data_IF_305975464261
#
_entry.id   IF_305975464261
#
_cell.length_a   1.000
_cell.length_b   1.000
_cell.length_c   1.000
_cell.angle_alpha   90.00
_cell.angle_beta   90.00
_cell.angle_gamma   90.00
#
_symmetry.space_group_name_H-M   'P 1'
#
loop_
_entity.id
_entity.type
_entity.pdbx_description
1 polymer ?
#
# COMPACT_ATOMS: atom_id res chain seq x y z
N UNK A 1 -43.66 -42.88 -23.57
CA UNK A 1 -43.50 -42.45 -22.23
C UNK A 1 -41.87 -42.66 -21.90
N UNK A 2 -41.37 -44.02 -21.87
CA UNK A 2 -40.37 -45.04 -21.39
C UNK A 2 -38.98 -44.12 -21.82
N UNK A 3 -38.57 -43.21 -22.64
CA UNK A 3 -37.62 -42.62 -22.77
C UNK A 3 -37.07 -41.20 -21.78
N UNK A 4 -38.07 -40.91 -21.10
CA UNK A 4 -37.72 -39.99 -20.06
C UNK A 4 -37.63 -40.29 -18.93
N UNK A 5 -38.47 -41.29 -18.85
CA UNK A 5 -38.22 -41.57 -16.87
C UNK A 5 -36.65 -42.78 -16.97
N UNK A 6 -36.37 -43.18 -18.23
CA UNK A 6 -34.87 -43.47 -18.41
C UNK A 6 -33.67 -42.50 -17.67
N UNK A 7 -33.25 -41.77 -18.52
CA UNK A 7 -33.22 -40.40 -18.34
C UNK A 7 -32.82 -39.60 -17.14
N UNK A 8 -34.27 -39.67 -16.34
CA UNK A 8 -34.08 -38.71 -14.81
C UNK A 8 -33.83 -40.30 -14.27
N UNK A 9 -33.65 -41.42 -14.28
CA UNK A 9 -33.22 -41.91 -13.62
C UNK A 9 -31.31 -42.03 -13.37
N UNK A 10 -31.28 -42.35 -14.32
CA UNK A 10 -29.90 -41.99 -14.54
C UNK A 10 -29.31 -40.81 -13.77
N UNK A 11 -29.93 -39.66 -13.98
CA UNK A 11 -29.51 -37.94 -13.58
C UNK A 11 -29.61 -38.54 -12.22
N UNK A 12 -30.54 -38.59 -11.26
CA UNK A 12 -30.78 -38.81 -9.92
C UNK A 12 -29.51 -40.13 -9.28
N UNK A 13 -28.89 -40.96 -9.80
CA UNK A 13 -28.23 -41.98 -9.37
C UNK A 13 -26.65 -41.23 -9.75
N UNK A 14 -26.76 -40.60 -10.45
CA UNK A 14 -25.25 -39.77 -10.64
C UNK A 14 -25.17 -38.28 -9.94
N UNK A 15 -26.53 -37.85 -9.51
CA UNK A 15 -26.64 -37.07 -8.20
C UNK A 15 -26.48 -37.65 -6.48
N UNK A 16 -27.08 -38.77 -6.40
CA UNK A 16 -26.86 -39.44 -5.37
C UNK A 16 -24.98 -40.01 -5.19
N UNK A 17 -24.70 -40.11 -6.00
CA UNK A 17 -23.01 -40.79 -5.83
C UNK A 17 -22.02 -39.54 -5.78
N UNK A 18 -22.62 -38.39 -6.34
CA UNK A 18 -21.98 -36.96 -5.96
C UNK A 18 -22.40 -36.43 -4.80
N UNK A 19 -23.06 -36.90 -4.35
CA UNK A 19 -23.62 -36.35 -2.92
C UNK A 19 -23.30 -37.23 -1.94
N UNK A 20 -22.93 -38.65 -2.21
CA UNK A 20 -22.22 -39.72 -1.37
C UNK A 20 -20.87 -39.03 -1.11
N UNK A 21 -19.73 -39.04 -2.26
CA UNK A 21 -18.63 -38.60 -2.65
C UNK A 21 -18.52 -36.43 -1.95
N UNK A 22 -19.24 -35.83 -2.04
CA UNK A 22 -19.17 -34.74 -0.81
C UNK A 22 -19.22 -35.04 0.29
N UNK A 23 -20.18 -35.77 0.97
CA UNK A 23 -20.51 -36.30 1.86
C UNK A 23 -19.15 -37.01 3.01
N UNK A 24 -18.66 -37.84 2.13
CA UNK A 24 -16.99 -38.01 2.14
C UNK A 24 -15.99 -37.33 2.60
N UNK A 25 -15.91 -36.35 1.21
CA UNK A 25 -15.27 -35.23 1.50
C UNK A 25 -15.73 -34.08 2.49
N UNK A 26 -16.69 -33.84 2.94
CA UNK A 26 -16.96 -32.87 4.10
C UNK A 26 -16.94 -33.77 5.28
N UNK A 27 -17.00 -34.98 5.29
CA UNK A 27 -16.38 -36.08 6.94
C UNK A 27 -14.76 -35.90 7.08
N UNK A 28 -13.99 -36.31 5.47
CA UNK A 28 -12.82 -35.80 6.13
C UNK A 28 -12.40 -34.69 6.02
N UNK A 29 -12.61 -33.36 5.88
CA UNK A 29 -12.44 -32.47 5.75
C UNK A 29 -12.56 -31.46 7.61
N UNK A 30 -13.83 -32.08 8.12
CA UNK A 30 -14.17 -32.35 8.96
C UNK A 30 -13.51 -32.61 10.19
N UNK A 31 -12.73 -34.00 10.46
CA UNK A 31 -11.97 -34.54 10.83
C UNK A 31 -10.54 -34.09 10.60
N UNK A 32 -10.00 -33.49 9.66
CA UNK A 32 -9.25 -32.86 10.16
C UNK A 32 -9.03 -31.48 10.57
N UNK A 33 -10.16 -30.61 10.62
CA UNK A 33 -10.44 -29.16 11.03
C UNK A 33 -10.19 -30.01 12.25
N UNK A 34 -10.95 -30.84 12.75
CA UNK A 34 -10.93 -30.87 14.56
C UNK A 34 -9.31 -31.29 15.20
N UNK A 35 -8.80 -32.11 14.07
CA UNK A 35 -6.68 -32.08 14.77
C UNK A 35 -6.54 -31.37 14.99
N UNK A 36 -6.51 -29.87 13.54
CA UNK A 36 -6.00 -28.78 13.39
C UNK A 36 -6.68 -28.04 14.78
N UNK A 37 -7.71 -27.54 14.74
CA UNK A 37 -8.61 -26.76 16.09
C UNK A 37 -7.67 -27.48 17.38
N UNK A 38 -7.34 -29.13 17.77
CA UNK A 38 -6.99 -29.70 18.82
C UNK A 38 -5.39 -28.65 19.03
N UNK A 39 -4.80 -28.89 18.02
CA UNK A 39 -3.09 -28.50 17.99
C UNK A 39 -3.20 -27.30 17.88
N UNK A 40 -3.92 -26.37 17.54
CA UNK A 40 -4.16 -25.04 18.07
C UNK A 40 -4.67 -24.37 19.35
N UNK A 41 -5.24 -25.31 19.80
CA UNK A 41 -5.46 -25.01 21.39
C UNK A 41 -4.46 -24.23 22.40
N UNK A 42 -3.14 -25.08 22.27
CA UNK A 42 -1.73 -24.16 22.66
C UNK A 42 -1.53 -23.05 22.66
N UNK A 43 -1.98 -23.19 20.95
CA UNK A 43 -1.21 -21.45 20.01
C UNK A 43 -2.20 -20.62 20.87
N UNK A 44 -4.01 -20.70 20.61
CA UNK A 44 -4.87 -19.69 21.36
C UNK A 44 -4.48 -19.33 22.57
N UNK A 45 -4.46 -20.17 23.52
CA UNK A 45 -4.30 -19.75 25.27
C UNK A 45 -3.10 -18.81 24.78
N UNK A 46 -1.72 -19.37 24.08
CA UNK A 46 -0.66 -18.58 24.04
C UNK A 46 -1.05 -17.16 23.35
N UNK A 47 -1.74 -17.01 22.57
CA UNK A 47 -2.39 -15.83 21.79
C UNK A 47 -3.29 -14.74 22.76
N UNK A 48 -3.66 -15.21 23.70
CA UNK A 48 -4.58 -14.54 24.82
C UNK A 48 -3.88 -13.77 25.73
N UNK A 49 -2.45 -14.15 26.10
CA UNK A 49 -1.74 -13.45 27.08
C UNK A 49 -0.77 -12.29 25.80
N UNK A 50 -0.83 -13.15 25.04
CA UNK A 50 0.16 -12.02 23.90
C UNK A 50 -0.18 -10.15 23.70
N UNK A 51 0.15 -9.35 24.28
CA UNK A 51 0.04 -8.07 24.41
C UNK A 51 0.53 -7.45 22.50
N UNK A 52 -0.39 -6.73 22.20
CA UNK A 52 -0.39 -6.04 21.32
C UNK A 52 1.25 -5.21 21.24
N UNK A 53 1.67 -5.21 22.28
CA UNK A 53 3.21 -4.10 22.25
C UNK A 53 4.33 -5.63 22.13
N UNK A 54 3.83 -6.68 23.04
CA UNK A 54 5.09 -7.75 22.66
C UNK A 54 5.27 -8.33 20.89
N UNK A 55 3.98 -8.02 20.00
CA UNK A 55 3.80 -8.29 18.72
C UNK A 55 4.53 -7.40 18.56
N UNK A 56 4.43 -5.60 18.86
CA UNK A 56 5.58 -4.92 18.09
C UNK A 56 6.59 -4.56 18.47
N UNK A 57 7.23 -4.58 19.42
CA UNK A 57 8.87 -5.43 20.16
C UNK A 57 8.89 -6.19 19.01
N UNK A 58 8.53 -7.50 19.21
CA UNK A 58 9.01 -8.78 17.89
C UNK A 58 9.63 -8.36 17.06
N UNK A 59 8.47 -7.88 16.29
CA UNK A 59 8.29 -7.38 14.56
C UNK A 59 9.96 -6.02 14.78
N UNK A 60 9.59 -4.99 15.71
CA UNK A 60 11.29 -4.24 15.85
C UNK A 60 12.21 -4.50 16.30
N UNK A 61 12.38 -6.06 16.58
CA UNK A 61 13.29 -6.75 16.85
C UNK A 61 13.76 -7.76 15.95
N UNK A 62 13.34 -7.85 15.02
CA UNK A 62 13.18 -8.96 13.76
C UNK A 62 13.23 -10.49 14.52
N UNK A 63 12.32 -10.80 15.49
CA UNK A 63 12.41 -11.88 16.32
C UNK A 63 11.33 -12.65 15.15
N UNK A 64 11.85 -13.81 15.11
CA UNK A 64 10.91 -15.03 14.43
C UNK A 64 10.23 -15.40 15.36
N UNK A 65 9.28 -15.39 15.74
CA UNK A 65 8.08 -16.09 16.74
C UNK A 65 7.16 -16.75 15.52
N UNK A 66 6.57 -17.70 16.19
CA UNK A 66 5.39 -18.66 15.07
C UNK A 66 4.23 -17.38 15.04
N UNK A 67 4.26 -16.76 15.83
CA UNK A 67 2.84 -15.85 16.19
C UNK A 67 3.65 -14.28 15.26
N UNK A 68 4.53 -14.05 14.79
CA UNK A 68 5.04 -13.22 14.34
C UNK A 68 5.13 -13.34 12.30
N UNK A 69 5.36 -14.49 12.29
CA UNK A 69 4.75 -15.41 10.91
C UNK A 69 3.52 -15.60 10.60
N UNK A 70 2.97 -16.31 11.48
CA UNK A 70 1.12 -16.32 11.35
C UNK A 70 1.15 -14.71 11.02
N UNK A 71 1.07 -13.81 11.89
CA UNK A 71 0.81 -12.49 11.27
C UNK A 71 1.07 -11.85 10.13
N UNK A 72 2.18 -11.89 9.45
CA UNK A 72 2.92 -11.87 8.69
C UNK A 72 2.41 -12.22 6.99
N UNK A 73 2.59 -13.65 7.59
CA UNK A 73 1.36 -14.46 6.18
C UNK A 73 0.01 -14.37 6.60
N UNK A 74 -0.44 -14.30 7.22
CA UNK A 74 -2.12 -13.86 7.06
C UNK A 74 -2.05 -12.27 6.45
N UNK A 75 -1.35 -11.25 6.91
CA UNK A 75 -1.19 -9.37 5.93
C UNK A 75 -0.96 -9.82 4.72
N UNK A 76 0.08 -10.79 4.63
CA UNK A 76 0.54 -10.65 3.15
C UNK A 76 -0.49 -11.03 1.81
N UNK A 77 -1.14 -12.11 2.40
CA UNK A 77 -2.47 -13.08 1.75
C UNK A 77 -3.35 -12.00 2.37
N UNK A 78 -3.93 -11.21 2.67
CA UNK A 78 -4.91 -10.37 2.92
C UNK A 78 -4.97 -9.25 2.01
N UNK A 79 -3.54 -9.06 2.17
CA UNK A 79 -3.00 -7.38 1.05
C UNK A 79 -3.14 -8.14 -0.13
N UNK A 80 -2.79 -9.37 -0.89
CA UNK A 80 -2.61 -10.40 -2.15
C UNK A 80 -4.54 -10.13 -2.67
N UNK A 81 -5.30 -10.67 -1.60
CA UNK A 81 -6.87 -10.77 -1.90
C UNK A 81 -7.60 -8.97 -1.98
N UNK A 82 -7.18 -8.06 -1.78
CA UNK A 82 -7.65 -6.94 -1.17
C UNK A 82 -7.28 -6.28 -2.56
N UNK A 83 -5.76 -6.25 -3.17
CA UNK A 83 -4.81 -5.57 -4.32
C UNK A 83 -5.32 -6.04 -5.39
N UNK A 84 -5.68 -7.31 -5.40
CA UNK A 84 -6.05 -8.07 -6.66
C UNK A 84 -7.75 -7.47 -6.61
N UNK A 85 -8.66 -7.40 -5.96
CA UNK A 85 -9.60 -6.76 -5.81
C UNK A 85 -10.03 -4.87 -5.80
N UNK A 86 -9.10 -4.38 -5.68
CA UNK A 86 -9.16 -2.92 -6.02
C UNK A 86 -8.44 -2.75 -7.18
N UNK A 87 -7.52 -3.57 -8.23
CA UNK A 87 -7.47 -3.33 -9.43
C UNK A 87 -8.37 -3.59 -10.67
N UNK A 88 -9.53 -4.56 -9.95
CA UNK A 88 -10.34 -5.13 -11.01
C UNK A 88 -11.84 -4.29 -10.55
N UNK A 89 -11.51 -2.93 -10.95
CA UNK A 89 -13.02 -2.18 -11.54
C UNK A 89 -12.37 -0.98 -12.58
N UNK A 90 -12.20 -0.81 -13.52
CA UNK A 90 -12.59 -0.24 -14.60
C UNK A 90 -13.16 -0.60 -15.64
N UNK A 91 -14.37 -1.04 -15.72
CA UNK A 91 -15.95 -0.15 -16.64
C UNK A 91 -17.42 -0.28 -16.18
N UNK A 92 -17.99 0.49 -16.22
CA UNK A 92 -19.01 0.57 -16.84
C UNK A 92 -20.38 1.26 -16.16
N UNK A 93 -20.85 2.73 -17.06
CA UNK A 93 -21.90 3.05 -16.67
C UNK A 93 -23.12 2.44 -16.27
N UNK A 94 -23.86 2.40 -15.68
CA UNK A 94 -25.17 2.07 -15.34
C UNK A 94 -26.03 2.60 -13.97
N UNK A 95 -26.69 3.61 -14.00
CA UNK A 95 -27.50 3.43 -12.75
C UNK A 95 -28.62 2.86 -13.32
N UNK A 96 -29.81 2.23 -12.23
CA UNK A 96 -30.74 2.61 -11.56
C UNK A 96 -30.82 2.66 -10.12
N UNK A 97 -31.16 3.35 -9.44
CA UNK A 97 -31.92 3.71 -8.10
C UNK A 97 -32.53 2.27 -7.53
N UNK A 98 -31.44 2.46 -5.99
CA UNK A 98 -32.80 2.05 -5.01
C UNK A 98 -32.20 2.32 -3.80
N UNK A 99 -32.82 3.09 -3.01
CA UNK A 99 -32.73 3.68 -1.16
C UNK A 99 -31.72 2.83 -0.70
N UNK A 100 -30.32 3.19 -0.34
CA UNK A 100 -29.98 2.88 1.27
C UNK A 100 -28.66 3.83 1.40
N UNK A 101 -28.85 4.25 2.80
CA UNK A 101 -27.99 5.20 3.72
C UNK A 101 -26.77 5.83 2.78
N UNK A 102 -26.60 7.38 2.71
CA UNK A 102 -25.98 8.17 2.63
C UNK A 102 -25.23 7.80 3.77
N UNK A 103 -23.92 6.95 3.39
CA UNK A 103 -22.45 6.80 3.77
C UNK A 103 -21.92 8.58 3.57
N UNK A 104 -22.49 9.67 4.88
CA UNK A 104 -21.36 10.51 4.87
C UNK A 104 -20.15 10.90 4.57
N UNK A 105 -19.61 10.95 3.42
CA UNK A 105 -18.16 10.96 3.51
C UNK A 105 -17.42 11.64 4.57
N UNK A 106 -16.87 10.98 5.64
CA UNK A 106 -16.07 10.98 6.93
C UNK A 106 -15.15 12.41 6.38
N UNK A 107 -15.38 13.16 6.67
CA UNK A 107 -14.72 14.83 6.28
C UNK A 107 -13.30 14.17 6.75
N UNK A 108 -12.39 14.68 6.40
CA UNK A 108 -10.67 14.31 6.30
C UNK A 108 -10.46 15.01 7.40
N UNK A 109 -9.75 14.58 8.66
CA UNK A 109 -9.75 15.00 9.92
C UNK A 109 -8.63 15.71 9.65
N UNK A 110 -8.16 17.12 10.18
CA UNK A 110 -6.96 18.03 10.27
C UNK A 110 -5.85 17.85 9.79
N UNK A 111 -5.78 16.10 11.08
CA UNK A 111 -4.27 15.78 10.59
C UNK A 111 -4.22 14.65 9.71
N UNK A 112 -5.35 14.08 8.75
CA UNK A 112 -5.18 13.53 7.76
C UNK A 112 -5.12 14.59 6.33
N UNK A 113 -5.87 15.58 6.52
CA UNK A 113 -5.95 16.75 5.52
C UNK A 113 -4.01 17.07 5.40
N UNK A 114 -3.34 17.23 6.74
CA UNK A 114 -2.12 17.55 6.82
C UNK A 114 -1.33 17.00 6.47
N UNK A 115 -1.32 15.12 6.98
CA UNK A 115 -1.09 14.17 6.01
C UNK A 115 -0.97 14.23 4.58
N UNK A 116 -1.99 14.17 3.96
CA UNK A 116 -2.02 14.37 2.82
C UNK A 116 -1.54 15.66 1.79
N UNK A 117 -1.50 16.68 2.62
CA UNK A 117 -0.60 18.10 1.78
C UNK A 117 0.85 17.61 1.71
N UNK A 118 1.07 17.31 2.92
CA UNK A 118 2.82 16.30 3.16
C UNK A 118 3.22 15.53 1.72
N UNK A 119 2.10 15.00 1.39
CA UNK A 119 2.14 13.46 0.83
C UNK A 119 2.07 13.99 -0.56
N UNK A 120 1.03 15.02 -0.84
CA UNK A 120 0.99 15.44 -1.98
C UNK A 120 2.42 16.46 -2.51
N UNK A 121 3.18 17.12 -1.79
CA UNK A 121 4.30 17.69 -2.07
C UNK A 121 5.33 16.95 -2.31
N UNK A 122 5.07 15.75 -1.38
CA UNK A 122 6.20 14.50 -1.98
C UNK A 122 6.00 14.17 -3.40
N UNK A 123 4.94 13.88 -3.70
CA UNK A 123 3.96 12.84 -4.73
C UNK A 123 4.75 14.13 -6.14
N UNK A 124 4.47 15.10 -5.91
CA UNK A 124 4.54 16.48 -6.75
C UNK A 124 6.32 16.72 -7.53
N UNK A 125 6.96 16.75 -6.16
CA UNK A 125 8.56 16.37 -5.91
C UNK A 125 8.89 15.11 -7.17
N UNK A 126 8.41 14.25 -6.63
CA UNK A 126 8.82 12.57 -7.22
C UNK A 126 8.39 12.47 -8.41
N UNK A 127 7.48 12.89 -8.79
CA UNK A 127 7.15 12.82 -10.06
C UNK A 127 7.31 13.44 -11.19
N UNK A 128 7.14 14.82 -10.62
CA UNK A 128 7.61 16.27 -12.04
C UNK A 128 8.89 16.72 -11.75
N UNK A 129 9.57 16.57 -10.66
CA UNK A 129 10.78 17.29 -10.38
C UNK A 129 12.11 16.12 -10.85
N UNK A 130 11.92 15.45 -9.87
CA UNK A 130 13.57 13.95 -9.63
C UNK A 130 13.60 13.19 -11.14
N UNK A 131 12.65 13.09 -12.52
CA UNK A 131 12.63 12.28 -13.58
C UNK A 131 13.44 13.68 -14.31
N UNK A 132 13.00 14.46 -14.27
CA UNK A 132 13.17 15.72 -14.85
C UNK A 132 15.07 16.77 -14.71
N UNK A 133 15.43 16.08 -13.44
CA UNK A 133 16.50 16.09 -12.94
C UNK A 133 17.18 15.55 -13.33
N UNK A 134 17.06 14.28 -13.15
CA UNK A 134 17.94 13.26 -13.31
C UNK A 134 17.98 13.58 -15.17
N UNK A 135 17.23 13.06 -15.83
CA UNK A 135 17.35 13.81 -17.22
C UNK A 135 18.23 14.78 -17.67
N UNK A 136 18.37 16.24 -16.81
CA UNK A 136 18.95 17.22 -16.81
C UNK A 136 20.71 16.49 -16.25
N UNK A 137 20.50 16.64 -15.29
CA UNK A 137 22.27 15.45 -14.36
C UNK A 137 22.99 14.76 -15.66
N UNK A 138 22.06 13.77 -16.47
CA UNK A 138 22.74 12.52 -17.29
C UNK A 138 22.81 13.03 -18.91
N UNK A 139 21.92 13.89 -19.01
CA UNK A 139 22.14 14.92 -20.72
C UNK A 139 23.39 16.33 -20.62
N UNK A 140 23.40 16.81 -19.16
CA UNK A 140 23.87 18.05 -19.13
C UNK A 140 24.80 18.10 -20.41
N UNK A 141 25.97 17.20 -20.31
CA UNK A 141 27.21 17.33 -21.63
C UNK A 141 26.73 17.66 -23.14
N UNK A 142 25.20 17.60 -23.57
CA UNK A 142 24.56 17.98 -24.69
C UNK A 142 23.96 19.22 -24.63
N UNK A 143 24.17 19.98 -24.09
CA UNK A 143 23.75 21.41 -23.52
C UNK A 143 25.03 22.71 -23.47
N UNK A 144 24.09 23.84 -23.76
CA UNK A 144 24.80 25.18 -24.24
C UNK A 144 25.33 25.20 -22.28
N UNK A 145 26.52 26.03 -22.26
CA UNK A 145 26.58 26.34 -20.91
C UNK A 145 25.71 27.34 -19.74
N UNK A 146 25.08 28.38 -20.76
CA UNK A 146 23.71 29.33 -20.24
C UNK A 146 22.52 28.10 -20.31
N UNK A 147 22.13 26.74 -21.44
CA UNK A 147 21.03 26.24 -20.58
C UNK A 147 21.45 25.32 -19.55
N UNK A 148 22.47 24.93 -19.14
CA UNK A 148 22.91 24.37 -17.85
C UNK A 148 23.02 25.40 -16.80
N UNK A 149 23.39 26.33 -16.96
CA UNK A 149 23.03 27.84 -15.56
C UNK A 149 21.30 27.80 -15.41
N UNK A 150 20.93 28.03 -16.44
CA UNK A 150 18.88 28.42 -16.63
C UNK A 150 18.34 26.64 -15.55
N UNK A 151 18.91 25.55 -16.35
CA UNK A 151 17.98 24.48 -16.04
C UNK A 151 18.45 24.30 -14.47
N UNK A 152 19.64 24.18 -14.12
CA UNK A 152 20.24 24.69 -12.52
C UNK A 152 19.31 25.85 -11.86
N UNK A 153 19.37 27.21 -12.23
CA UNK A 153 18.69 27.94 -11.31
C UNK A 153 17.06 27.43 -11.16
N UNK A 154 16.69 27.28 -12.44
CA UNK A 154 15.22 26.52 -12.29
C UNK A 154 14.68 25.50 -11.52
N UNK A 155 15.56 24.33 -11.39
CA UNK A 155 15.56 22.82 -10.32
C UNK A 155 16.04 23.02 -8.92
N UNK A 156 16.54 24.40 -8.87
CA UNK A 156 16.94 24.79 -7.41
C UNK A 156 15.88 25.63 -6.97
N UNK A 157 15.09 26.71 -7.50
CA UNK A 157 13.98 27.92 -7.54
C UNK A 157 12.70 26.80 -6.95
N UNK A 158 12.63 25.91 -7.62
CA UNK A 158 11.05 24.79 -7.98
C UNK A 158 11.11 24.19 -6.63
N UNK A 159 12.37 23.34 -6.30
CA UNK A 159 12.64 22.60 -4.90
C UNK A 159 12.36 23.71 -3.68
N UNK A 160 13.56 24.82 -3.97
CA UNK A 160 13.09 25.37 -2.41
C UNK A 160 11.45 25.79 -2.34
N UNK A 161 10.28 26.38 -3.95
CA UNK A 161 9.14 26.78 -3.03
C UNK A 161 8.39 25.42 -2.74
N UNK A 162 8.62 24.45 -2.92
CA UNK A 162 8.38 22.94 -2.40
C UNK A 162 8.68 23.20 -1.00
N UNK A 163 9.76 22.96 -0.65
CA UNK A 163 10.22 23.11 0.93
C UNK A 163 9.61 24.45 1.55
N UNK A 164 9.30 25.93 0.99
CA UNK A 164 8.56 26.84 1.50
C UNK A 164 6.94 26.08 1.22
N UNK A 165 6.42 25.82 0.99
CA UNK A 165 5.33 25.18 1.33
C UNK A 165 5.20 24.01 2.63
N UNK A 166 6.11 23.24 2.40
CA UNK A 166 6.19 22.11 3.96
C UNK A 166 6.54 23.15 5.35
N UNK A 167 7.33 24.16 5.06
CA UNK A 167 7.50 24.72 6.12
C UNK A 167 5.90 25.51 7.21
N UNK A 168 5.19 25.84 5.63
CA UNK A 168 3.92 26.62 5.79
C UNK A 168 3.23 25.53 6.76
N UNK A 169 3.34 24.28 6.51
CA UNK A 169 1.95 23.16 7.19
C UNK A 169 2.46 23.12 8.72
N UNK A 170 1.37 23.93 9.45
CA UNK A 170 0.88 24.00 10.61
C UNK A 170 0.43 22.19 10.98
N UNK A 171 1.65 21.87 11.98
CA UNK A 171 1.39 19.87 12.33
C UNK A 171 0.55 20.13 13.45
N UNK A 172 0.03 21.33 13.94
CA UNK A 172 -0.88 21.28 15.18
C UNK A 172 -0.36 20.27 16.87
N UNK A 173 1.20 20.37 16.63
CA UNK A 173 1.86 19.68 17.57
C UNK A 173 1.71 17.64 17.53
N UNK A 174 1.45 17.66 16.64
CA UNK A 174 1.50 15.78 15.75
C UNK A 174 3.03 15.01 15.85
N UNK A 175 3.52 14.86 16.81
CA UNK A 175 4.59 14.12 16.53
C UNK A 175 5.03 13.35 15.24
N UNK A 176 3.94 12.63 14.70
CA UNK A 176 4.27 11.63 13.24
C UNK A 176 3.78 12.71 12.29
N UNK A 177 3.07 13.58 12.03
CA UNK A 177 2.93 14.46 11.13
C UNK A 177 4.44 15.19 11.21
N UNK A 178 4.93 16.01 12.26
CA UNK A 178 6.18 16.48 12.54
C UNK A 178 7.50 15.46 11.64
N UNK A 179 7.12 14.36 12.06
CA UNK A 179 7.85 13.46 11.33
C UNK A 179 8.27 13.08 10.34
N UNK A 180 6.72 12.80 9.70
CA UNK A 180 6.64 12.70 8.22
C UNK A 180 7.30 14.30 7.09
N UNK A 181 6.94 15.48 7.75
CA UNK A 181 6.95 16.29 7.46
C UNK A 181 8.85 16.74 7.02
N UNK A 182 9.41 15.94 8.32
CA UNK A 182 10.83 16.22 8.70
C UNK A 182 11.32 15.25 6.73
N UNK A 183 10.98 13.98 7.36
CA UNK A 183 11.35 13.27 6.33
C UNK A 183 11.11 13.78 4.57
N UNK A 184 10.12 13.93 4.75
CA UNK A 184 10.08 15.28 2.54
C UNK A 184 10.79 16.17 2.71
N UNK A 185 10.99 17.11 4.01
CA UNK A 185 12.31 17.97 3.79
C UNK A 185 13.51 17.36 3.32
N UNK A 186 14.07 16.25 4.43
CA UNK A 186 15.44 15.92 4.26
C UNK A 186 15.49 15.12 2.63
N UNK A 187 14.18 14.97 2.07
CA UNK A 187 14.62 14.02 0.97
C UNK A 187 14.51 15.37 -0.35
N UNK A 188 13.98 16.39 -0.27
CA UNK A 188 13.77 17.65 -1.29
C UNK A 188 15.66 18.12 -1.11
N UNK A 189 16.07 18.05 0.05
CA UNK A 189 17.15 18.82 0.55
C UNK A 189 18.24 17.80 -0.11
N UNK A 190 18.21 16.47 0.17
CA UNK A 190 18.92 15.52 -0.60
C UNK A 190 18.99 15.41 -2.13
N UNK A 191 18.11 16.13 -2.31
CA UNK A 191 18.23 16.37 -4.32
C UNK A 191 18.91 17.89 -4.73
N UNK A 192 18.93 18.54 -3.98
CA UNK A 192 19.83 20.27 -3.48
C UNK A 192 20.87 19.81 -3.45
N UNK A 193 21.17 18.73 -2.24
CA UNK A 193 22.85 18.82 -2.35
C UNK A 193 23.40 17.95 -3.62
N UNK A 194 22.69 17.19 -4.04
CA UNK A 194 22.83 16.37 -5.80
C UNK A 194 23.33 17.57 -6.71
N UNK A 195 22.29 18.65 -6.72
CA UNK A 195 21.98 19.75 -7.87
C UNK A 195 23.45 20.36 -7.53
N UNK A 196 23.94 20.78 -6.18
CA UNK A 196 25.22 21.38 -5.53
C UNK A 196 26.29 21.00 -5.89
N UNK A 197 26.12 19.15 -5.57
CA UNK A 197 27.38 18.65 -6.39
C UNK A 197 27.51 18.77 -7.91
N UNK A 198 26.54 18.96 -8.17
CA UNK A 198 26.87 18.96 -9.86
C UNK A 198 27.45 20.17 -10.29
N UNK A 199 26.82 20.91 -9.61
CA UNK A 199 27.56 22.51 -9.72
C UNK A 199 28.84 23.12 -9.66
N UNK A 200 29.50 21.88 -8.80
CA UNK A 200 30.76 22.11 -8.36
C UNK A 200 31.64 21.45 -9.49
N UNK A 201 30.96 20.36 -9.89
CA UNK A 201 31.45 19.42 -10.88
C UNK A 201 31.99 20.42 -12.40
N UNK A 202 30.73 21.32 -12.44
CA UNK A 202 30.35 21.83 -14.24
C UNK A 202 31.23 23.46 -13.95
N UNK A 203 31.63 23.70 -12.55
CA UNK A 203 32.46 24.94 -12.19
C UNK A 203 31.40 25.85 -13.35
N UNK A 204 30.17 26.21 -12.71
CA UNK A 204 28.70 27.07 -13.18
C UNK A 204 29.57 28.46 -11.78
N UNK A 205 29.72 29.56 -12.42
CA UNK A 205 29.29 30.68 -11.72
C UNK A 205 28.39 31.31 -11.82
N UNK A 206 27.74 31.06 -10.90
CA UNK A 206 26.44 31.15 -10.55
C UNK A 206 26.08 31.90 -9.16
#
# INVERSE_FOLDING_TARGET
MDHIKGHFEAVSDVLAQTADGLSDYVGLTKQKIYQLLDEVEPFVNKVKDVGVDDILRDFRELRLTPITASFAITAVTSFIIISRHLTSEKNSKKKPNNKKASKKKKKLTEAQKINRDIQQILDFVEDEYVPKMDEYLENYSSLSREDIEYKYRYFEEMLLKELMKLDGIDIAGNEVLRDNRRKVIKFIQDHQKRLDAFKKEVKLDL
#
